data_IF_377497831217
#
_entry.id   IF_377497831217
#
_cell.length_a   1.000
_cell.length_b   1.000
_cell.length_c   1.000
_cell.angle_alpha   90.00
_cell.angle_beta   90.00
_cell.angle_gamma   90.00
#
_symmetry.space_group_name_H-M   'P 1'
#
loop_
_entity.id
_entity.type
_entity.pdbx_description
1 polymer ?
#
# COMPACT_ATOMS: atom_id res chain seq x y z
N UNK A 1 -22.92 10.12 -29.03
CA UNK A 1 -22.01 9.09 -28.36
C UNK A 1 -20.88 9.41 -28.23
N UNK A 2 -20.83 9.79 -26.63
CA UNK A 2 -19.59 10.46 -26.46
C UNK A 2 -18.93 9.07 -24.92
N UNK A 3 -18.33 8.42 -25.59
CA UNK A 3 -17.62 6.90 -24.36
C UNK A 3 -16.89 7.87 -23.37
N UNK A 4 -17.49 7.83 -22.50
CA UNK A 4 -16.53 8.16 -21.17
C UNK A 4 -16.19 6.83 -20.56
N UNK A 5 -14.52 6.96 -20.86
CA UNK A 5 -13.86 5.81 -20.49
C UNK A 5 -13.84 6.09 -19.48
N UNK A 6 -14.29 5.05 -18.40
CA UNK A 6 -14.24 4.49 -17.24
C UNK A 6 -12.24 5.02 -16.69
N UNK A 7 -12.16 5.87 -15.79
CA UNK A 7 -11.27 5.50 -14.99
C UNK A 7 -11.23 4.39 -14.24
N UNK A 8 -9.70 3.42 -14.68
CA UNK A 8 -9.82 2.43 -13.34
C UNK A 8 -9.28 3.18 -12.11
N UNK A 9 -9.52 2.57 -11.03
CA UNK A 9 -9.24 3.30 -9.70
C UNK A 9 -7.60 2.69 -9.94
N UNK A 10 -6.87 3.34 -9.19
CA UNK A 10 -5.22 3.58 -9.33
C UNK A 10 -4.79 2.24 -8.37
N UNK A 11 -5.29 1.85 -7.70
CA UNK A 11 -4.99 0.57 -6.90
C UNK A 11 -5.45 -0.50 -7.98
N UNK A 12 -6.47 -0.33 -8.85
CA UNK A 12 -6.80 -1.87 -9.22
C UNK A 12 -5.71 -1.72 -10.60
N UNK A 13 -5.37 -0.72 -10.89
CA UNK A 13 -4.20 -0.56 -12.25
C UNK A 13 -2.99 -0.75 -11.37
N UNK A 14 -2.69 -0.88 -10.20
CA UNK A 14 -1.34 -1.49 -9.71
C UNK A 14 -1.77 -2.67 -9.41
N UNK A 15 -2.51 -3.31 -8.91
CA UNK A 15 -3.12 -4.42 -8.44
C UNK A 15 -2.94 -5.45 -9.74
N UNK A 16 -3.44 -5.04 -11.09
CA UNK A 16 -3.74 -6.23 -11.91
C UNK A 16 -1.54 -5.81 -12.90
N UNK A 17 -1.06 -4.70 -12.72
CA UNK A 17 0.22 -5.09 -12.88
C UNK A 17 1.57 -5.43 -11.98
N UNK A 18 1.21 -5.80 -10.92
CA UNK A 18 1.89 -7.00 -10.21
C UNK A 18 1.39 -7.98 -9.89
N UNK A 19 0.25 -8.26 -10.61
CA UNK A 19 -0.18 -10.07 -10.76
C UNK A 19 0.61 -10.21 -12.37
N UNK A 20 0.36 -9.36 -13.40
CA UNK A 20 1.32 -9.80 -14.48
C UNK A 20 2.65 -9.86 -14.47
N UNK A 21 3.56 -9.13 -13.24
CA UNK A 21 5.29 -8.96 -13.32
C UNK A 21 5.15 -10.24 -12.20
N UNK A 22 4.34 -11.24 -11.36
CA UNK A 22 4.81 -12.04 -10.49
C UNK A 22 4.96 -12.65 -10.80
N UNK A 23 4.97 -13.55 -11.98
CA UNK A 23 5.38 -14.51 -13.11
C UNK A 23 6.25 -14.43 -14.07
N UNK A 24 6.94 -12.99 -14.37
CA UNK A 24 7.81 -12.48 -15.36
C UNK A 24 9.37 -12.93 -14.81
N UNK A 25 10.17 -12.59 -16.08
CA UNK A 25 11.74 -13.15 -15.14
C UNK A 25 12.21 -11.75 -14.66
N UNK A 26 12.94 -12.33 -13.90
CA UNK A 26 13.49 -11.14 -12.70
C UNK A 26 13.99 -10.07 -12.91
N UNK A 27 14.49 -10.16 -14.47
CA UNK A 27 15.25 -9.07 -15.26
C UNK A 27 14.08 -8.24 -16.11
N UNK A 28 12.71 -8.30 -16.22
CA UNK A 28 11.94 -7.78 -17.17
C UNK A 28 11.42 -7.03 -16.58
N UNK A 29 11.38 -6.71 -14.74
CA UNK A 29 11.18 -5.25 -13.92
C UNK A 29 12.00 -5.27 -12.25
N UNK A 30 11.55 -4.59 -12.14
CA UNK A 30 11.98 -4.66 -10.02
C UNK A 30 10.70 -5.04 -9.77
N UNK A 31 9.55 -5.38 -9.78
CA UNK A 31 8.59 -5.40 -8.98
C UNK A 31 8.64 -7.15 -9.30
N UNK A 32 9.33 -7.91 -10.62
CA UNK A 32 9.41 -9.23 -11.48
C UNK A 32 10.60 -9.91 -9.98
N UNK A 33 11.71 -8.90 -10.38
CA UNK A 33 12.49 -9.08 -8.53
C UNK A 33 12.65 -9.31 -7.69
N UNK A 34 11.57 -8.59 -7.02
CA UNK A 34 11.05 -8.54 -5.72
C UNK A 34 10.30 -9.99 -5.61
N UNK A 35 9.45 -10.08 -6.40
CA UNK A 35 8.75 -11.37 -6.62
C UNK A 35 9.33 -12.46 -6.28
N UNK A 36 11.09 -12.75 -7.30
CA UNK A 36 11.79 -13.98 -7.31
C UNK A 36 13.13 -14.03 -5.55
N UNK A 37 13.18 -12.71 -5.43
CA UNK A 37 13.59 -12.39 -4.50
C UNK A 37 12.90 -13.06 -3.10
N UNK A 38 11.63 -13.34 -3.17
CA UNK A 38 10.80 -13.86 -2.29
C UNK A 38 10.43 -13.06 -1.03
N UNK A 39 9.82 -13.47 -0.12
CA UNK A 39 9.08 -12.44 0.92
C UNK A 39 10.14 -11.81 1.78
N UNK A 40 10.70 -12.55 2.29
CA UNK A 40 11.64 -11.77 3.34
C UNK A 40 12.42 -10.65 2.45
N UNK A 41 12.68 -10.49 1.02
CA UNK A 41 13.14 -9.51 0.18
C UNK A 41 11.94 -8.11 0.58
N UNK A 42 10.85 -8.55 0.17
CA UNK A 42 9.75 -7.96 0.14
C UNK A 42 9.19 -6.99 1.47
N UNK A 43 9.57 -7.73 2.28
CA UNK A 43 9.54 -7.86 4.13
C UNK A 43 10.69 -6.76 4.30
N UNK A 44 11.71 -6.83 3.60
CA UNK A 44 12.84 -5.71 4.13
C UNK A 44 12.09 -4.37 3.45
N UNK A 45 11.77 -4.29 2.30
CA UNK A 45 11.18 -3.41 1.75
C UNK A 45 10.18 -2.55 2.43
N UNK A 46 9.40 -3.35 3.07
CA UNK A 46 8.27 -2.74 3.92
C UNK A 46 8.32 -1.76 5.13
N UNK A 47 9.32 -2.84 5.83
CA UNK A 47 10.24 -2.19 7.03
C UNK A 47 10.91 -0.96 6.53
N UNK A 48 11.50 -0.58 5.18
CA UNK A 48 12.05 0.14 4.83
C UNK A 48 11.44 1.72 4.61
N UNK A 49 10.36 1.06 4.27
CA UNK A 49 9.22 2.52 3.82
C UNK A 49 8.56 3.17 5.18
N UNK A 50 8.45 1.76 6.08
CA UNK A 50 7.75 2.31 7.22
C UNK A 50 8.36 3.25 8.09
N UNK A 51 9.72 2.80 8.37
CA UNK A 51 10.80 3.62 8.72
C UNK A 51 11.06 5.22 8.11
N UNK A 52 11.35 5.28 6.92
CA UNK A 52 11.31 6.26 6.00
C UNK A 52 10.18 7.11 6.19
N UNK A 53 9.09 6.60 6.10
CA UNK A 53 7.24 7.38 6.36
C UNK A 53 7.17 7.83 7.63
N UNK A 54 7.79 7.41 8.96
CA UNK A 54 8.01 7.83 10.04
C UNK A 54 8.87 9.35 10.31
N UNK A 55 9.64 8.87 9.79
CA UNK A 55 10.58 10.35 9.68
C UNK A 55 11.06 11.31 8.73
N UNK A 56 9.78 11.13 7.36
CA UNK A 56 8.98 11.92 6.65
C UNK A 56 8.14 12.63 7.45
N UNK A 57 7.39 12.08 8.48
CA UNK A 57 5.71 12.54 8.74
C UNK A 57 6.48 13.46 10.46
N UNK A 58 7.70 13.25 10.73
CA UNK A 58 8.35 13.75 12.12
C UNK A 58 8.97 15.22 11.53
N UNK A 59 9.30 15.01 10.32
CA UNK A 59 10.05 16.31 9.41
C UNK A 59 9.03 17.48 8.73
N UNK A 60 8.10 16.81 8.64
CA UNK A 60 6.69 17.92 7.73
C UNK A 60 5.82 18.21 8.85
N UNK A 61 6.33 18.01 10.11
CA UNK A 61 5.25 18.43 11.26
C UNK A 61 5.37 20.34 11.31
N UNK A 62 6.95 20.04 10.79
CA UNK A 62 8.07 21.72 11.25
C UNK A 62 8.25 21.98 9.77
N UNK A 63 8.48 21.34 8.89
CA UNK A 63 8.48 21.57 7.14
C UNK A 63 7.58 22.21 6.57
N UNK A 64 7.97 22.92 5.11
CA UNK A 64 7.59 22.87 4.31
C UNK A 64 7.24 22.25 3.31
N UNK A 65 6.60 22.80 1.82
CA UNK A 65 6.00 21.68 0.95
C UNK A 65 6.83 20.77 0.76
N UNK A 66 8.49 21.04 0.83
CA UNK A 66 9.02 19.72 0.23
C UNK A 66 9.37 18.80 1.37
N UNK A 67 9.10 19.03 2.43
CA UNK A 67 9.08 17.87 3.41
C UNK A 67 7.57 17.07 3.50
N UNK A 68 6.41 18.22 3.31
CA UNK A 68 5.37 17.58 3.04
C UNK A 68 5.33 16.23 1.98
N UNK A 69 5.83 16.96 0.95
CA UNK A 69 5.76 16.39 -0.37
C UNK A 69 6.46 14.90 -0.28
N UNK A 70 7.71 14.86 0.56
CA UNK A 70 8.43 13.39 1.04
C UNK A 70 7.38 12.63 1.99
N UNK A 71 6.97 13.61 2.78
CA UNK A 71 5.88 12.23 3.44
C UNK A 71 4.69 11.71 2.24
N UNK A 72 4.25 12.23 1.76
CA UNK A 72 3.28 11.91 0.48
C UNK A 72 3.91 10.95 -0.46
N UNK A 73 5.70 11.16 -0.77
CA UNK A 73 6.26 9.67 -1.08
C UNK A 73 6.70 8.56 -0.99
N UNK A 74 6.83 8.86 0.68
CA UNK A 74 7.38 7.55 1.65
C UNK A 74 6.29 6.88 1.91
N UNK A 75 5.02 7.95 2.11
CA UNK A 75 3.44 7.25 2.30
C UNK A 75 3.18 5.52 0.94
N UNK A 76 3.14 6.39 -0.70
CA UNK A 76 3.16 5.86 -1.56
C UNK A 76 4.05 4.69 -1.62
N UNK A 77 5.24 4.74 -1.27
CA UNK A 77 6.41 3.88 -1.21
C UNK A 77 5.86 2.73 -0.60
N UNK A 78 5.50 2.80 1.06
CA UNK A 78 4.90 2.37 1.69
C UNK A 78 3.53 1.43 1.12
N UNK A 79 2.99 2.07 0.74
CA UNK A 79 1.29 1.13 -0.03
C UNK A 79 1.90 0.52 -1.29
N UNK A 80 2.43 0.81 -2.18
CA UNK A 80 3.18 0.25 -3.29
C UNK A 80 3.77 -0.83 -2.74
N UNK A 81 5.12 -0.96 -1.59
CA UNK A 81 5.83 -2.36 -1.22
C UNK A 81 4.38 -3.30 -0.17
N UNK A 82 3.37 -2.29 0.22
CA UNK A 82 2.85 -3.17 1.12
C UNK A 82 1.44 -3.95 -0.20
N UNK A 83 1.49 -3.88 -1.40
CA UNK A 83 0.33 -4.18 -2.74
C UNK A 83 1.58 -5.19 -3.13
N UNK A 84 2.76 -4.83 -3.35
CA UNK A 84 3.43 -6.23 -3.81
C UNK A 84 3.86 -7.43 -2.91
N UNK A 85 3.46 -6.95 -1.02
CA UNK A 85 3.38 -8.33 -0.63
C UNK A 85 2.37 -9.21 -0.54
N UNK A 86 1.16 -8.26 -0.73
CA UNK A 86 -0.42 -9.23 -0.97
C UNK A 86 -0.16 -9.55 -1.96
N UNK A 87 0.34 -9.19 -3.18
CA UNK A 87 0.51 -9.52 -4.21
C UNK A 87 1.23 -11.21 -4.56
N UNK A 88 1.94 -11.02 -3.44
CA UNK A 88 3.11 -12.22 -3.78
C UNK A 88 2.81 -13.29 -2.51
N UNK A 89 1.83 -12.98 -1.69
CA UNK A 89 1.11 -13.88 -0.23
C UNK A 89 -0.83 -14.18 -1.17
N UNK A 90 -0.64 -13.38 -2.50
CA UNK A 90 -2.06 -14.19 -3.37
C UNK A 90 -3.21 -13.41 -2.79
N UNK A 91 -3.10 -12.32 -2.52
CA UNK A 91 -4.36 -11.72 -1.71
C UNK A 91 -4.13 -10.23 -2.63
N UNK A 92 -5.84 -9.90 -1.96
CA UNK A 92 -5.79 -8.65 -3.63
C UNK A 92 -6.08 -7.42 -2.11
N UNK A 93 -5.89 -6.24 -2.96
CA UNK A 93 -5.79 -5.21 -2.18
C UNK A 93 -7.66 -4.41 -1.24
N UNK A 94 -8.40 -4.94 -2.41
CA UNK A 94 -9.80 -4.80 -2.06
C UNK A 94 -9.98 -5.45 -0.66
N UNK A 95 -9.21 -6.84 -0.04
CA UNK A 95 -9.38 -7.24 1.55
C UNK A 95 -8.73 -6.24 2.01
N UNK A 96 -8.18 -5.30 1.80
CA UNK A 96 -7.51 -4.28 2.61
C UNK A 96 -8.87 -2.83 2.87
N UNK A 97 -8.89 -3.01 1.59
CA UNK A 97 -10.27 -1.67 1.57
C UNK A 97 -11.32 -2.13 2.20
N UNK A 98 -11.83 -3.69 2.22
CA UNK A 98 -12.97 -4.21 2.60
C UNK A 98 -12.97 -3.88 4.02
N UNK A 99 -11.89 -4.24 4.62
CA UNK A 99 -11.21 -4.27 5.88
C UNK A 99 -11.33 -3.11 6.86
N UNK A 100 -10.85 -1.56 6.03
CA UNK A 100 -10.84 -0.24 6.17
C UNK A 100 -12.20 0.24 6.52
N UNK A 101 -13.13 -0.59 5.33
CA UNK A 101 -14.42 -0.13 4.99
C UNK A 101 -15.21 -0.34 6.20
N UNK A 102 -15.09 -1.58 6.64
CA UNK A 102 -15.74 -1.54 8.16
C UNK A 102 -15.20 -0.87 9.21
N UNK A 103 -14.48 0.30 9.08
CA UNK A 103 -14.14 0.88 10.57
C UNK A 103 -15.36 2.36 10.17
N UNK A 104 -15.02 2.45 8.98
CA UNK A 104 -16.44 3.65 8.47
C UNK A 104 -17.48 3.52 8.95
N UNK A 105 -18.15 4.70 10.55
CA UNK A 105 -19.44 4.37 10.64
C UNK A 105 -19.17 4.07 11.98
N UNK A 106 -18.27 3.23 12.55
CA UNK A 106 -17.71 2.87 14.06
C UNK A 106 -16.73 4.09 14.47
N UNK A 107 -17.46 5.28 15.61
CA UNK A 107 -16.23 5.56 16.18
C UNK A 107 -15.56 5.46 17.27
N UNK A 108 -14.28 5.41 17.30
CA UNK A 108 -13.21 4.84 17.98
C UNK A 108 -13.79 4.95 19.58
N UNK A 109 -14.18 5.49 19.98
CA UNK A 109 -15.21 5.56 21.06
C UNK A 109 -16.40 3.97 21.10
N UNK A 110 -17.24 3.77 19.72
CA UNK A 110 -17.89 2.56 19.82
C UNK A 110 -16.86 1.12 19.79
N UNK A 111 -15.95 1.43 19.11
CA UNK A 111 -15.30 -0.04 19.00
C UNK A 111 -14.46 -0.18 20.14
N UNK A 112 -14.21 0.69 21.26
CA UNK A 112 -13.18 0.48 22.20
C UNK A 112 -14.18 -0.10 23.24
N UNK A 113 -15.54 0.48 23.17
CA UNK A 113 -17.01 -0.25 24.06
C UNK A 113 -17.32 -0.97 23.77
N UNK A 114 -17.12 -1.94 22.69
CA UNK A 114 -17.55 -3.26 22.16
C UNK A 114 -16.65 -4.30 22.51
N UNK A 115 -15.07 -3.90 22.84
CA UNK A 115 -14.02 -4.62 23.46
C UNK A 115 -14.25 -5.20 24.62
N UNK A 116 -14.85 -4.33 25.71
CA UNK A 116 -14.76 -4.59 26.91
C UNK A 116 -15.85 -5.11 27.28
N UNK A 117 -17.29 -5.60 26.50
CA UNK A 117 -18.07 -6.40 26.59
C UNK A 117 -18.03 -7.82 26.22
N UNK A 118 -16.92 -8.27 25.99
CA UNK A 118 -16.63 -9.95 25.62
C UNK A 118 -15.82 -10.67 26.64
#
# INVERSE_FOLDING_TARGET
MSTTATQTPVLDALAEVLKQRRHAAAEDSYVASLHHKGLNKILEKVGEEATETLLAAKDAEHGGDQERQALVAETADLWFHSLVMLSHLELDHQCVLDELAKRLGISGHDEKASRTQR
#
